data_IF_841077932768
#
_entry.id   IF_841077932768
#
_cell.length_a   1.000
_cell.length_b   1.000
_cell.length_c   1.000
_cell.angle_alpha   90.00
_cell.angle_beta   90.00
_cell.angle_gamma   90.00
#
_symmetry.space_group_name_H-M   'P 1'
#
loop_
_entity.id
_entity.type
_entity.pdbx_description
1 polymer ?
#
# COMPACT_ATOMS: atom_id res chain seq x y z
N UNK A 1 -15.78 -20.51 4.19
CA UNK A 1 -15.05 -20.34 3.34
C UNK A 1 -14.37 -19.20 3.07
N UNK A 2 -13.06 -18.77 3.07
CA UNK A 2 -12.48 -17.64 2.89
C UNK A 2 -11.42 -18.26 2.18
N UNK A 3 -10.53 -16.43 1.69
CA UNK A 3 -9.18 -16.43 1.48
C UNK A 3 -8.70 -15.81 1.97
N UNK A 4 -7.32 -16.39 1.80
CA UNK A 4 -6.29 -15.06 2.31
C UNK A 4 -5.18 -15.14 1.47
N UNK A 5 -4.43 -14.25 2.02
CA UNK A 5 -2.21 -14.19 1.23
C UNK A 5 -1.53 -14.80 1.87
N UNK A 6 -0.67 -15.62 1.45
CA UNK A 6 0.64 -16.24 2.82
C UNK A 6 1.74 -15.54 2.57
N UNK A 7 2.42 -15.93 2.89
CA UNK A 7 4.05 -15.39 3.56
C UNK A 7 4.56 -15.11 2.31
N UNK A 8 4.13 -15.65 0.69
CA UNK A 8 4.67 -15.68 -0.74
C UNK A 8 3.81 -14.64 -1.14
N UNK A 9 2.70 -14.32 -1.06
CA UNK A 9 2.15 -13.33 -1.57
C UNK A 9 0.70 -14.22 -2.41
N UNK A 10 0.92 -15.47 -2.34
CA UNK A 10 -0.26 -16.33 -3.09
C UNK A 10 -1.51 -16.42 -2.49
N UNK A 11 -2.71 -16.72 -3.10
CA UNK A 11 -4.26 -16.56 -2.43
C UNK A 11 -4.31 -17.92 -2.24
N UNK A 12 -4.59 -17.91 -1.05
CA UNK A 12 -4.99 -19.84 -0.74
C UNK A 12 -7.08 -19.36 -0.22
N UNK A 13 -7.40 -20.86 -0.37
CA UNK A 13 -8.49 -20.55 -0.24
C UNK A 13 -8.74 -21.82 0.73
N UNK A 14 -9.48 -21.16 1.85
CA UNK A 14 -9.42 -22.31 3.24
C UNK A 14 -11.07 -22.42 3.67
N UNK A 15 -11.02 -23.48 4.29
CA UNK A 15 -12.69 -23.71 4.55
C UNK A 15 -12.42 -23.08 6.20
N UNK A 16 -13.65 -22.61 6.12
CA UNK A 16 -13.57 -21.88 7.90
C UNK A 16 -14.32 -23.24 9.10
N UNK A 17 -13.16 -24.04 9.60
CA UNK A 17 -13.44 -24.28 10.70
C UNK A 17 -13.23 -23.36 11.84
N UNK A 18 -13.88 -22.24 12.40
CA UNK A 18 -13.51 -21.65 13.36
C UNK A 18 -12.77 -22.08 14.25
N UNK A 19 -11.23 -22.65 14.38
CA UNK A 19 -10.20 -22.70 14.69
C UNK A 19 -9.47 -21.81 15.13
N UNK A 20 -8.35 -21.54 15.52
CA UNK A 20 -7.43 -20.82 15.95
C UNK A 20 -6.68 -19.73 14.69
N UNK A 21 -6.28 -20.83 13.73
CA UNK A 21 -5.46 -20.31 12.60
C UNK A 21 -6.71 -18.98 11.82
N UNK A 22 -8.20 -20.12 11.66
CA UNK A 22 -9.01 -18.99 11.31
C UNK A 22 -9.38 -17.58 12.11
N UNK A 23 -9.20 -17.99 13.04
CA UNK A 23 -9.39 -16.50 14.27
C UNK A 23 -8.45 -15.57 13.64
N UNK A 24 -7.01 -16.33 13.59
CA UNK A 24 -5.59 -15.21 13.62
C UNK A 24 -6.05 -14.69 12.42
N UNK A 25 -6.60 -15.33 11.06
CA UNK A 25 -6.36 -15.03 9.76
C UNK A 25 -7.38 -13.70 9.81
N UNK A 26 -8.44 -13.92 10.91
CA UNK A 26 -9.68 -12.41 11.15
C UNK A 26 -8.96 -11.21 11.54
N UNK A 27 -8.37 -11.25 12.74
CA UNK A 27 -7.71 -10.82 13.75
C UNK A 27 -6.91 -9.81 12.81
N UNK A 28 -5.95 -10.36 12.14
CA UNK A 28 -4.72 -9.35 11.37
C UNK A 28 -5.31 -9.55 9.85
N UNK A 29 -6.87 -9.20 9.45
CA UNK A 29 -7.41 -8.62 7.73
C UNK A 29 -6.90 -9.47 7.06
N UNK A 30 -6.66 -10.90 7.03
CA UNK A 30 -6.25 -11.94 6.09
C UNK A 30 -7.16 -12.62 6.37
N UNK A 31 -8.35 -12.24 6.05
CA UNK A 31 -9.53 -12.96 5.63
C UNK A 31 -10.88 -12.53 4.69
N UNK A 32 -10.81 -12.76 3.23
CA UNK A 32 -11.47 -12.23 2.53
C UNK A 32 -12.41 -13.13 2.01
N UNK A 33 -13.54 -12.88 1.60
CA UNK A 33 -14.80 -13.58 1.04
C UNK A 33 -14.86 -14.11 -0.29
N UNK A 34 -14.09 -12.87 -1.10
CA UNK A 34 -13.69 -13.05 -2.59
C UNK A 34 -12.26 -13.21 -2.98
N UNK A 35 -12.24 -14.47 -4.07
CA UNK A 35 -10.64 -14.53 -4.56
C UNK A 35 -10.31 -13.26 -5.23
N UNK A 36 -11.22 -12.56 -6.00
CA UNK A 36 -10.75 -11.28 -6.56
C UNK A 36 -10.14 -10.10 -5.62
N UNK A 37 -10.99 -10.20 -4.98
CA UNK A 37 -10.84 -9.24 -3.84
C UNK A 37 -9.49 -9.35 -3.24
N UNK A 38 -9.63 -10.54 -3.13
CA UNK A 38 -8.12 -10.94 -2.00
C UNK A 38 -7.01 -10.92 -3.05
N UNK A 39 -6.95 -11.43 -4.50
CA UNK A 39 -6.30 -10.82 -5.30
C UNK A 39 -5.82 -9.44 -5.82
N UNK A 40 -6.90 -8.60 -5.45
CA UNK A 40 -6.17 -7.25 -5.75
C UNK A 40 -5.39 -6.39 -4.39
N UNK A 41 -6.27 -6.99 -3.45
CA UNK A 41 -5.41 -6.68 -1.79
C UNK A 41 -4.05 -6.57 -1.78
N UNK A 42 -3.53 -8.36 -2.06
CA UNK A 42 -2.35 -8.57 -2.19
C UNK A 42 -1.59 -7.96 -3.49
N UNK A 43 -2.16 -7.56 -4.59
CA UNK A 43 -1.18 -6.76 -5.39
C UNK A 43 -1.21 -5.51 -4.75
N UNK A 44 -2.13 -4.45 -4.09
CA UNK A 44 -2.09 -3.57 -3.53
C UNK A 44 -0.96 -3.31 -2.26
N UNK A 45 -1.17 -4.43 -2.04
CA UNK A 45 0.50 -4.74 -0.58
C UNK A 45 1.68 -5.04 -0.87
N UNK A 46 1.68 -5.62 -2.02
CA UNK A 46 2.99 -5.88 -2.58
C UNK A 46 3.71 -4.80 -2.72
N UNK A 47 2.78 -4.34 -3.84
CA UNK A 47 3.37 -2.41 -4.15
C UNK A 47 3.90 -1.65 -2.96
N UNK A 48 3.43 -1.92 -2.00
CA UNK A 48 3.20 -1.05 -0.68
C UNK A 48 4.42 -1.72 -0.29
N UNK A 49 4.90 -3.12 -0.28
CA UNK A 49 6.10 -3.41 0.53
C UNK A 49 7.50 -3.23 -0.54
N UNK A 50 7.24 -3.29 -1.74
CA UNK A 50 8.05 -2.78 -2.71
C UNK A 50 8.97 -1.92 -2.57
N UNK A 51 8.03 -0.43 -2.34
CA UNK A 51 7.97 0.88 -2.46
C UNK A 51 8.59 1.44 -1.00
N UNK A 52 8.70 0.40 0.01
CA UNK A 52 9.14 0.59 1.29
C UNK A 52 10.51 -0.16 0.93
N UNK A 53 10.92 -1.05 0.52
CA UNK A 53 12.40 -1.54 0.24
C UNK A 53 12.87 -0.71 -0.88
N UNK A 54 12.32 -0.49 -1.67
CA UNK A 54 12.85 0.42 -2.26
C UNK A 54 13.58 2.03 -1.77
N UNK A 55 12.30 2.65 -1.42
CA UNK A 55 13.15 3.59 -0.60
C UNK A 55 14.50 3.29 0.59
N UNK A 56 14.22 2.23 1.07
CA UNK A 56 15.37 1.78 2.24
C UNK A 56 16.52 1.48 1.43
N UNK A 57 15.97 0.78 0.56
CA UNK A 57 17.36 0.98 -0.51
C UNK A 57 18.26 1.80 -1.08
N UNK A 58 17.48 2.65 -1.64
CA UNK A 58 18.03 3.92 -2.50
C UNK A 58 17.54 5.27 -1.64
N UNK A 59 17.23 5.48 -0.64
CA UNK A 59 17.00 6.80 0.10
C UNK A 59 17.37 6.61 1.41
N UNK A 60 17.60 7.75 1.94
CA UNK A 60 18.08 8.05 3.24
C UNK A 60 16.86 7.67 4.14
N UNK A 61 17.11 7.76 5.45
CA UNK A 61 15.97 7.29 6.71
C UNK A 61 15.15 8.90 6.66
N UNK A 62 13.69 8.82 6.95
CA UNK A 62 13.06 9.89 7.83
C UNK A 62 12.95 9.27 9.16
N UNK A 63 13.66 10.37 9.93
CA UNK A 63 13.43 9.42 11.38
C UNK A 63 12.02 10.50 11.78
N UNK A 64 11.96 10.19 13.21
CA UNK A 64 10.68 10.54 14.15
C UNK A 64 11.10 12.29 14.38
N UNK A 65 12.47 12.21 14.71
CA UNK A 65 12.93 13.48 14.81
C UNK A 65 12.98 14.77 13.19
N UNK A 66 12.79 13.94 11.94
CA UNK A 66 12.46 14.71 11.09
C UNK A 66 11.07 15.07 10.72
N UNK A 67 10.26 13.81 11.09
CA UNK A 67 8.75 14.63 10.94
C UNK A 67 8.62 15.53 12.08
N UNK A 68 9.25 15.51 13.50
CA UNK A 68 9.16 16.85 13.99
C UNK A 68 9.28 17.78 13.78
N UNK A 69 10.22 18.58 12.62
CA UNK A 69 10.79 19.37 12.12
C UNK A 69 10.19 19.78 10.82
N UNK A 70 9.39 20.72 10.86
CA UNK A 70 8.31 21.58 9.90
C UNK A 70 8.91 22.30 8.65
N UNK A 71 9.93 21.87 9.00
CA UNK A 71 10.76 23.25 7.73
C UNK A 71 11.85 21.83 6.99
N UNK A 72 11.58 20.58 7.60
CA UNK A 72 11.60 19.66 6.55
C UNK A 72 10.69 19.12 5.34
N UNK A 73 11.00 18.60 4.02
CA UNK A 73 10.05 18.67 3.03
C UNK A 73 10.27 16.86 3.00
N UNK A 74 8.68 16.27 3.05
CA UNK A 74 8.74 14.54 3.08
C UNK A 74 7.97 14.81 1.81
N UNK A 75 8.36 13.76 0.61
CA UNK A 75 7.72 13.58 -0.69
C UNK A 75 6.95 12.43 -0.52
N UNK A 76 5.46 12.28 -1.06
CA UNK A 76 4.84 11.13 -1.47
C UNK A 76 4.02 11.10 -2.73
N UNK A 77 3.91 9.77 -3.17
CA UNK A 77 3.67 9.43 -4.33
C UNK A 77 1.97 10.09 -4.58
N UNK A 78 1.77 10.57 -5.12
CA UNK A 78 -0.22 10.79 -4.89
C UNK A 78 -0.56 10.58 -6.48
N UNK A 79 -2.06 10.82 -7.02
CA UNK A 79 -2.12 10.51 -8.14
C UNK A 79 -3.53 12.16 -8.23
N UNK A 80 -3.59 12.64 -9.55
CA UNK A 80 -4.14 14.13 -9.96
C UNK A 80 -4.73 13.16 -10.58
N UNK A 81 -6.64 13.03 -10.53
CA UNK A 81 -7.64 12.86 -11.40
C UNK A 81 -8.09 13.67 -12.11
N UNK A 82 -7.69 14.58 -11.86
CA UNK A 82 -8.45 16.17 -12.59
C UNK A 82 -7.47 16.02 -14.17
N UNK A 83 -6.14 15.46 -14.08
CA UNK A 83 -5.36 15.75 -15.03
C UNK A 83 -4.67 14.06 -15.69
N UNK A 84 -5.12 13.03 -14.77
CA UNK A 84 -5.20 11.89 -14.71
C UNK A 84 -3.45 11.79 -14.93
N UNK A 85 -2.77 12.17 -13.89
CA UNK A 85 -1.47 11.77 -13.65
C UNK A 85 -0.89 11.80 -12.81
N UNK A 86 0.62 11.10 -12.49
CA UNK A 86 1.05 10.49 -11.03
C UNK A 86 1.61 11.58 -10.63
N UNK A 87 1.41 12.31 -9.34
CA UNK A 87 2.43 13.56 -8.95
C UNK A 87 3.09 13.46 -7.71
N UNK A 88 3.51 14.09 -7.15
CA UNK A 88 4.40 14.01 -5.96
C UNK A 88 3.85 15.26 -5.19
N UNK A 89 3.14 14.68 -3.81
CA UNK A 89 3.01 15.51 -3.13
C UNK A 89 4.25 15.95 -1.60
N UNK A 90 3.64 17.03 -1.00
CA UNK A 90 4.97 17.80 -0.33
C UNK A 90 3.98 17.35 0.94
N UNK A 91 4.73 17.19 2.14
CA UNK A 91 4.62 17.01 3.70
C UNK A 91 5.51 17.49 4.33
N UNK A 92 4.95 18.45 5.65
CA UNK A 92 6.06 18.80 6.46
C UNK A 92 5.55 18.51 7.43
N UNK A 93 4.33 18.48 8.15
CA UNK A 93 3.91 18.42 9.39
C UNK A 93 2.57 17.22 9.62
N UNK A 94 2.32 16.32 8.27
CA UNK A 94 1.34 15.34 8.53
C UNK A 94 2.18 14.27 7.83
N UNK A 95 1.59 13.02 8.94
CA UNK A 95 2.17 11.86 8.39
C UNK A 95 0.82 10.82 8.11
N UNK A 96 0.52 10.29 6.87
CA UNK A 96 -0.85 9.58 6.57
C UNK A 96 0.02 8.04 6.73
N UNK A 97 -1.49 7.22 7.14
CA UNK A 97 -0.91 5.71 7.40
C UNK A 97 -1.08 4.60 5.51
N UNK A 98 -0.03 4.31 5.23
CA UNK A 98 -0.04 3.38 4.10
C UNK A 98 0.71 4.34 2.73
N UNK A 99 1.01 5.66 3.44
CA UNK A 99 1.98 6.76 2.40
C UNK A 99 3.42 5.94 2.89
N UNK A 100 4.21 6.38 1.72
CA UNK A 100 5.72 6.30 1.52
C UNK A 100 6.38 7.29 1.22
N UNK A 101 7.01 7.56 2.52
CA UNK A 101 7.82 9.10 2.01
C UNK A 101 9.55 9.18 1.68
N UNK A 102 9.71 10.04 0.60
CA UNK A 102 11.17 9.93 0.69
C UNK A 102 11.67 11.37 0.58
N UNK A 103 12.82 11.43 0.75
CA UNK A 103 13.39 12.26 1.31
C UNK A 103 13.28 13.59 0.62
N UNK A 104 13.77 13.70 -0.69
CA UNK A 104 13.65 14.21 -1.55
C UNK A 104 12.59 14.28 -2.84
N UNK A 105 12.82 15.19 -4.03
CA UNK A 105 11.50 15.35 -5.13
C UNK A 105 12.04 14.35 -5.91
N UNK A 106 13.27 14.51 -6.03
CA UNK A 106 14.24 13.31 -7.10
C UNK A 106 13.73 11.99 -6.85
N UNK A 107 14.21 11.10 -5.50
CA UNK A 107 14.33 9.65 -5.39
C UNK A 107 11.76 9.23 -5.12
N UNK A 108 11.39 10.43 -4.79
CA UNK A 108 10.19 10.15 -5.49
C UNK A 108 9.68 10.01 -6.92
N UNK A 109 10.24 10.84 -7.63
CA UNK A 109 10.50 10.64 -9.20
C UNK A 109 11.00 9.36 -9.57
N UNK A 110 12.10 9.21 -9.34
CA UNK A 110 12.55 7.94 -9.56
C UNK A 110 11.80 6.49 -9.16
N UNK A 111 11.03 6.89 -7.85
CA UNK A 111 10.30 5.68 -7.48
C UNK A 111 8.93 5.36 -8.52
N UNK A 112 8.59 6.56 -9.11
CA UNK A 112 7.67 6.40 -9.82
C UNK A 112 8.55 6.06 -11.22
N UNK A 113 9.19 6.24 -11.94
CA UNK A 113 9.49 5.06 -13.08
C UNK A 113 10.20 3.90 -12.42
N UNK A 114 10.07 3.64 -11.42
CA UNK A 114 10.84 2.00 -11.28
C UNK A 114 9.31 1.45 -11.45
N UNK A 115 8.02 1.68 -10.60
CA UNK A 115 6.78 1.42 -10.32
C UNK A 115 5.34 1.81 -10.99
N UNK A 116 5.86 2.58 -11.79
CA UNK A 116 5.12 3.42 -13.29
C UNK A 116 3.91 2.48 -13.25
N UNK A 117 3.79 1.58 -13.76
CA UNK A 117 2.30 0.64 -14.12
C UNK A 117 1.85 0.18 -12.97
N UNK A 118 1.91 -0.54 -11.78
CA UNK A 118 1.73 -0.85 -10.89
C UNK A 118 1.29 0.69 -10.15
N UNK A 119 2.09 1.73 -9.95
CA UNK A 119 1.35 2.86 -9.56
C UNK A 119 0.36 3.37 -10.35
N UNK A 120 -0.21 3.52 -11.20
CA UNK A 120 -1.35 3.73 -12.29
C UNK A 120 -2.42 3.02 -11.96
N UNK A 121 -2.12 1.15 -11.87
CA UNK A 121 -3.16 0.40 -11.54
C UNK A 121 -3.54 0.40 -9.88
N UNK A 122 -2.71 0.86 -9.40
CA UNK A 122 -3.31 1.51 -7.83
C UNK A 122 -3.93 2.18 -7.39
N UNK A 123 -4.10 3.55 -8.43
CA UNK A 123 -4.66 4.96 -8.22
C UNK A 123 -6.09 4.77 -8.86
N UNK A 124 -5.82 3.76 -10.23
CA UNK A 124 -7.03 4.23 -11.20
C UNK A 124 -8.18 3.14 -11.14
N UNK A 125 -7.36 1.98 -10.87
CA UNK A 125 -8.16 0.59 -10.49
C UNK A 125 -8.60 0.14 -9.29
N UNK A 126 -7.77 0.05 -8.20
CA UNK A 126 -8.19 -0.73 -6.90
C UNK A 126 -9.03 0.21 -6.03
N UNK A 127 -9.68 -0.36 -5.68
CA UNK A 127 -10.67 -0.17 -4.68
C UNK A 127 -10.58 -1.09 -3.38
N UNK A 128 -10.32 0.14 -2.25
CA UNK A 128 -9.55 -0.59 -1.29
C UNK A 128 -11.21 -1.25 -0.11
N UNK A 129 -11.16 -2.56 -0.43
CA UNK A 129 -12.58 -2.82 0.31
C UNK A 129 -11.90 -4.59 0.70
N UNK A 130 -12.35 -4.80 1.71
CA UNK A 130 -12.41 -6.47 2.28
C UNK A 130 -13.12 -7.37 1.65
N UNK A 131 -14.42 -6.94 1.36
CA UNK A 131 -15.81 -7.79 0.58
C UNK A 131 -16.80 -7.33 0.02
N UNK A 132 -17.43 -7.97 -0.72
CA UNK A 132 -18.49 -7.36 -1.75
C UNK A 132 -19.72 -6.55 -0.99
N UNK A 133 -19.94 -7.00 0.57
CA UNK A 133 -20.88 -6.23 1.33
C UNK A 133 -20.43 -4.81 1.86
N UNK A 134 -19.06 -4.16 1.52
CA UNK A 134 -18.69 -3.14 1.97
C UNK A 134 -19.00 -2.06 0.89
N UNK A 135 -19.70 -2.75 -0.33
CA UNK A 135 -20.28 -2.09 -1.81
C UNK A 135 -21.31 -1.26 -1.56
N UNK A 136 -21.37 -0.06 0.07
CA UNK A 136 -22.52 0.24 0.24
C UNK A 136 -22.91 1.28 -0.75
#
# INVERSE_FOLDING_TARGET
MYYLVDIYNNIMRVTEDNDQGDKQCYSTGNYYSDKIISENNARADRLLRQLRQWQAQNDKVISVSDWKNDKINKYCIAYNYSLNELNIGIERKLRRPNAIYFSTFQKAEEAIEVFKDELIWYFTEYVQRLDEVQNG
#
